data_IF_033174290914
#
_entry.id   IF_033174290914
#
_cell.length_a   1.000
_cell.length_b   1.000
_cell.length_c   1.000
_cell.angle_alpha   90.00
_cell.angle_beta   90.00
_cell.angle_gamma   90.00
#
_symmetry.space_group_name_H-M   'P 1'
#
loop_
_entity.id
_entity.type
_entity.pdbx_description
1 polymer ?
#
# COMPACT_ATOMS: atom_id res chain seq x y z
N UNK A 1 -1.33 -32.04 -27.96
CA UNK A 1 -1.19 -30.43 -28.66
C UNK A 1 -1.54 -29.28 -27.43
N UNK A 2 -3.27 -29.43 -27.54
CA UNK A 2 -4.35 -28.78 -26.88
C UNK A 2 -3.70 -28.33 -25.37
N UNK A 3 -3.44 -29.45 -24.64
CA UNK A 3 -2.95 -29.77 -23.13
C UNK A 3 -1.89 -28.86 -22.73
N UNK A 4 -1.02 -29.20 -23.24
CA UNK A 4 0.94 -28.29 -22.75
C UNK A 4 0.49 -26.92 -22.93
N UNK A 5 -0.55 -26.63 -23.76
CA UNK A 5 -0.65 -25.01 -24.44
C UNK A 5 -1.47 -24.62 -22.99
N UNK A 6 -2.04 -25.44 -22.72
CA UNK A 6 -3.74 -25.33 -21.42
C UNK A 6 -2.68 -24.88 -20.33
N UNK A 7 -1.68 -26.02 -19.60
CA UNK A 7 -1.04 -26.20 -18.89
C UNK A 7 0.12 -24.91 -18.70
N UNK A 8 0.74 -24.39 -19.96
CA UNK A 8 1.93 -23.67 -19.98
C UNK A 8 0.84 -21.98 -19.43
N UNK A 9 -0.19 -22.19 -20.14
CA UNK A 9 -0.92 -20.92 -19.92
C UNK A 9 -1.26 -20.61 -18.50
N UNK A 10 -1.66 -21.55 -17.95
CA UNK A 10 -1.55 -21.89 -16.60
C UNK A 10 -1.03 -21.52 -15.87
N UNK A 11 0.32 -21.91 -15.68
CA UNK A 11 1.45 -21.89 -15.25
C UNK A 11 1.83 -20.52 -15.16
N UNK A 12 1.94 -19.68 -16.27
CA UNK A 12 2.02 -18.49 -16.54
C UNK A 12 1.19 -17.23 -15.99
N UNK A 13 -0.16 -17.85 -16.00
CA UNK A 13 -0.64 -16.95 -15.10
C UNK A 13 -0.60 -16.64 -13.32
N UNK A 14 -0.45 -18.32 -13.17
CA UNK A 14 -0.14 -18.74 -11.29
C UNK A 14 1.39 -17.83 -11.16
N UNK A 15 2.31 -17.60 -11.92
CA UNK A 15 3.54 -17.06 -12.25
C UNK A 15 2.98 -15.25 -11.97
N UNK A 16 2.40 -14.90 -12.61
CA UNK A 16 1.84 -13.43 -12.63
C UNK A 16 0.81 -13.39 -11.48
N UNK A 17 0.28 -14.07 -11.47
CA UNK A 17 -0.82 -13.85 -9.98
C UNK A 17 0.25 -13.70 -8.85
N UNK A 18 1.17 -14.94 -8.25
CA UNK A 18 1.94 -14.53 -7.30
C UNK A 18 2.85 -13.34 -7.29
N UNK A 19 3.66 -13.25 -8.22
CA UNK A 19 4.47 -11.75 -8.41
C UNK A 19 3.59 -10.90 -7.91
N UNK A 20 2.55 -10.22 -8.55
CA UNK A 20 1.98 -9.01 -8.16
C UNK A 20 1.31 -9.20 -7.27
N UNK A 21 0.50 -10.26 -6.54
CA UNK A 21 0.14 -9.80 -5.40
C UNK A 21 1.04 -9.79 -4.22
N UNK A 22 2.58 -10.20 -4.52
CA UNK A 22 3.31 -10.25 -3.16
C UNK A 22 4.05 -8.64 -3.87
N UNK A 23 3.82 -8.29 -5.03
CA UNK A 23 4.48 -6.76 -5.24
C UNK A 23 3.37 -5.48 -4.44
N UNK A 24 2.43 -6.06 -4.50
CA UNK A 24 1.60 -5.50 -3.93
C UNK A 24 1.36 -4.81 -2.46
N UNK A 25 0.97 -6.36 -2.51
CA UNK A 25 1.36 -6.36 -0.56
C UNK A 25 2.71 -5.81 -0.04
N UNK A 26 3.50 -6.09 -0.59
CA UNK A 26 5.16 -5.62 -0.06
C UNK A 26 5.28 -3.97 -0.63
N UNK A 27 4.41 -3.70 -1.64
CA UNK A 27 4.27 -1.77 -1.85
C UNK A 27 3.70 -1.17 -0.92
N UNK A 28 2.01 -1.78 -0.79
CA UNK A 28 0.90 -0.96 0.13
C UNK A 28 1.76 -1.22 1.46
N UNK A 29 2.57 -1.84 2.30
CA UNK A 29 2.75 -2.25 3.21
C UNK A 29 4.32 -1.21 3.73
N UNK A 30 4.83 -0.87 2.81
CA UNK A 30 6.25 -0.34 2.43
C UNK A 30 5.61 1.56 2.23
N UNK A 31 4.62 1.94 1.46
CA UNK A 31 3.85 3.19 1.82
C UNK A 31 3.54 3.08 3.43
N UNK A 32 2.26 2.27 3.62
CA UNK A 32 1.93 2.73 5.16
C UNK A 32 2.82 3.15 5.62
N UNK A 33 4.30 1.92 6.00
CA UNK A 33 5.24 2.15 6.91
C UNK A 33 5.70 3.49 6.87
N UNK A 34 6.40 4.26 5.98
CA UNK A 34 6.76 5.20 5.14
C UNK A 34 5.84 6.35 5.50
N UNK A 35 4.91 6.28 5.41
CA UNK A 35 3.69 7.32 5.74
C UNK A 35 3.78 7.36 7.26
N UNK A 36 3.85 6.73 7.92
CA UNK A 36 3.61 5.83 9.23
C UNK A 36 4.53 6.75 10.17
N UNK A 37 6.16 6.38 9.89
CA UNK A 37 6.96 7.25 10.48
C UNK A 37 6.44 8.85 10.64
N UNK A 38 6.40 9.67 9.01
CA UNK A 38 6.01 10.70 9.16
C UNK A 38 5.02 11.01 9.85
N UNK A 39 4.44 10.02 10.42
CA UNK A 39 2.99 10.55 11.05
C UNK A 39 3.59 10.83 12.58
N UNK A 40 4.34 9.94 12.37
CA UNK A 40 4.27 9.90 14.79
C UNK A 40 5.90 10.48 14.57
N UNK A 41 6.91 10.76 13.71
CA UNK A 41 8.33 11.32 13.92
C UNK A 41 8.23 12.53 13.63
N UNK A 42 8.05 13.91 14.15
CA UNK A 42 8.06 15.25 14.43
C UNK A 42 9.40 15.33 13.68
N UNK A 43 10.79 15.17 14.28
CA UNK A 43 11.63 15.26 13.05
C UNK A 43 11.38 15.07 11.49
N UNK A 44 10.98 13.89 11.19
CA UNK A 44 10.39 13.72 9.43
C UNK A 44 9.52 14.38 9.34
N UNK A 45 8.62 14.83 10.12
CA UNK A 45 7.38 16.02 9.65
C UNK A 45 8.19 17.47 9.26
N UNK A 46 9.23 17.64 9.55
CA UNK A 46 10.10 18.94 9.64
C UNK A 46 11.10 18.97 9.27
N UNK A 47 12.08 18.06 8.66
CA UNK A 47 13.02 17.93 7.78
C UNK A 47 12.89 17.28 6.74
N UNK A 48 12.56 16.27 6.53
CA UNK A 48 12.41 15.17 5.65
C UNK A 48 11.29 14.76 4.85
N UNK A 49 10.54 15.82 4.95
CA UNK A 49 8.90 15.76 4.07
C UNK A 49 9.17 15.53 2.14
N UNK A 50 10.06 16.37 2.17
CA UNK A 50 10.16 16.24 0.33
C UNK A 50 10.78 14.75 -0.58
N UNK A 51 11.98 13.99 0.65
CA UNK A 51 12.11 12.73 0.90
C UNK A 51 11.32 11.46 0.95
N UNK A 52 10.35 11.79 2.13
CA UNK A 52 9.28 11.06 2.29
C UNK A 52 7.83 10.91 0.93
N UNK A 53 7.62 12.18 0.57
CA UNK A 53 6.79 12.34 -0.49
C UNK A 53 7.50 11.96 -2.33
N UNK A 54 8.59 11.93 -1.97
CA UNK A 54 9.35 11.14 -3.16
C UNK A 54 9.50 9.71 -3.11
N UNK A 55 9.72 9.45 -2.18
CA UNK A 55 9.82 7.82 -1.99
C UNK A 55 8.56 6.99 -2.18
N UNK A 56 7.22 7.55 -0.96
CA UNK A 56 6.16 7.57 -1.27
C UNK A 56 5.44 7.73 -2.95
N UNK A 57 5.64 8.20 -3.63
CA UNK A 57 5.29 8.50 -4.94
C UNK A 57 5.51 7.61 -5.74
N UNK A 58 7.08 7.42 -5.75
CA UNK A 58 7.16 6.47 -6.46
C UNK A 58 7.28 4.66 -6.23
N UNK A 59 7.05 4.42 -4.89
CA UNK A 59 5.98 3.60 -4.72
C UNK A 59 4.54 3.43 -5.53
N UNK A 60 4.01 4.35 -5.32
CA UNK A 60 2.35 4.22 -5.76
C UNK A 60 2.30 3.99 -6.89
N UNK A 61 3.27 4.57 -8.40
CA UNK A 61 3.45 4.54 -9.58
C UNK A 61 3.41 2.94 -9.80
N UNK A 62 4.86 2.10 -9.15
CA UNK A 62 5.08 0.88 -9.03
C UNK A 62 3.54 0.34 -8.71
N UNK A 63 3.06 0.80 -7.55
CA UNK A 63 1.38 0.09 -7.22
C UNK A 63 0.27 -0.28 -8.45
N UNK A 64 0.43 0.99 -8.82
CA UNK A 64 -0.49 1.10 -9.90
C UNK A 64 -0.57 -0.03 -10.76
N UNK A 65 0.48 -0.12 -11.13
CA UNK A 65 0.82 -1.76 -11.72
C UNK A 65 0.38 -2.59 -11.72
N UNK A 66 0.98 -2.92 -10.54
CA UNK A 66 0.45 -4.36 -9.90
C UNK A 66 -1.14 -4.35 -9.43
N UNK A 67 -1.94 -3.03 -9.15
CA UNK A 67 -2.79 -3.41 -8.54
C UNK A 67 -3.90 -3.72 -10.06
N UNK A 68 -3.49 -3.08 -11.20
CA UNK A 68 -4.58 -3.38 -12.57
C UNK A 68 -3.88 -4.71 -12.60
N UNK A 69 -3.34 -5.51 -12.74
CA UNK A 69 -2.84 -7.21 -13.18
C UNK A 69 -3.48 -8.11 -11.95
N UNK A 70 -2.97 -7.80 -10.79
CA UNK A 70 -3.35 -8.89 -9.55
C UNK A 70 -4.92 -8.70 -9.74
N UNK A 71 -5.61 -7.74 -9.73
CA UNK A 71 -7.15 -7.51 -9.79
C UNK A 71 -7.66 -8.39 -10.90
N UNK A 72 -7.15 -8.24 -12.32
CA UNK A 72 -7.60 -9.23 -13.17
C UNK A 72 -7.87 -10.77 -13.20
N UNK A 73 -6.83 -11.33 -11.99
CA UNK A 73 -6.55 -12.82 -11.53
C UNK A 73 -7.55 -12.84 -10.71
N UNK A 74 -8.26 -12.15 -9.62
CA UNK A 74 -8.47 -11.87 -8.16
C UNK A 74 -10.45 -12.00 -8.77
N UNK A 75 -10.49 -11.28 -9.73
CA UNK A 75 -12.02 -11.11 -9.96
C UNK A 75 -12.42 -12.27 -10.80
N UNK A 76 -11.46 -13.41 -11.61
CA UNK A 76 -12.08 -14.60 -11.90
C UNK A 76 -11.94 -15.61 -11.16
N UNK A 77 -11.53 -15.24 -9.82
CA UNK A 77 -11.54 -16.64 -9.35
C UNK A 77 -12.78 -16.05 -7.77
N UNK A 78 -11.98 -15.11 -7.31
CA UNK A 78 -13.29 -14.22 -6.17
C UNK A 78 -13.80 -12.63 -5.98
N UNK A 79 -14.62 -12.30 -6.19
CA UNK A 79 -15.58 -11.11 -6.90
C UNK A 79 -15.47 -10.43 -5.76
N UNK A 80 -15.79 -11.06 -4.16
CA UNK A 80 -15.45 -10.56 -3.20
C UNK A 80 -14.07 -10.01 -2.49
N UNK A 81 -13.57 -10.60 -2.47
CA UNK A 81 -11.67 -10.53 -2.32
C UNK A 81 -11.14 -9.51 -3.55
N UNK A 82 -11.28 -9.10 -4.50
CA UNK A 82 -11.32 -8.15 -5.83
C UNK A 82 -11.85 -7.01 -5.27
N UNK A 83 -13.00 -6.61 -4.59
CA UNK A 83 -13.48 -5.65 -4.20
C UNK A 83 -12.94 -5.54 -3.40
N UNK A 84 -12.50 -6.29 -1.96
CA UNK A 84 -11.55 -5.58 -0.56
C UNK A 84 -10.45 -5.46 -1.07
N UNK A 85 -9.65 -6.24 -2.43
CA UNK A 85 -8.23 -5.78 -3.09
C UNK A 85 -8.48 -3.89 -3.72
N UNK A 86 -9.42 -3.76 -3.86
CA UNK A 86 -9.41 -2.68 -4.68
C UNK A 86 -9.70 -1.74 -3.94
N UNK A 87 -10.66 -1.58 -2.70
CA UNK A 87 -10.81 -1.25 -1.58
C UNK A 87 -9.50 -0.52 -0.65
N UNK A 88 -8.97 -1.56 -0.41
CA UNK A 88 -7.78 -1.34 0.47
C UNK A 88 -6.14 -0.50 -0.49
N UNK A 89 -6.46 -0.83 -2.00
CA UNK A 89 -5.83 -0.34 -2.58
C UNK A 89 -6.14 1.16 -2.79
N UNK A 90 -6.89 1.67 -2.44
CA UNK A 90 -7.68 3.30 -2.52
C UNK A 90 -7.42 3.56 -1.56
N UNK A 91 -7.36 2.85 -0.11
CA UNK A 91 -6.82 3.21 1.09
C UNK A 91 -5.67 4.03 1.17
N UNK A 92 -4.67 3.17 0.74
CA UNK A 92 -3.46 3.54 0.47
C UNK A 92 -3.21 4.92 -0.18
N UNK A 93 -3.51 5.34 -0.87
CA UNK A 93 -4.14 6.26 -1.92
C UNK A 93 -4.23 7.61 -1.01
N UNK A 94 -5.90 7.00 -0.16
CA UNK A 94 -5.93 8.15 0.77
C UNK A 94 -5.48 7.95 2.00
N UNK A 95 -4.95 6.94 2.34
CA UNK A 95 -3.50 7.48 3.29
C UNK A 95 -2.56 8.70 3.14
N UNK A 96 -1.99 8.40 1.85
CA UNK A 96 -1.21 9.53 1.22
C UNK A 96 -1.63 10.80 0.90
N UNK A 97 -2.95 10.77 0.40
CA UNK A 97 -3.82 12.39 0.58
C UNK A 97 -3.73 13.07 1.90
N UNK A 98 -4.08 12.04 3.38
CA UNK A 98 -4.22 12.37 4.42
C UNK A 98 -2.87 13.25 4.88
N UNK A 99 -2.08 12.40 5.00
CA UNK A 99 -0.67 12.65 5.35
C UNK A 99 0.33 13.82 4.83
N UNK A 100 0.11 13.96 3.38
CA UNK A 100 0.43 15.05 2.49
C UNK A 100 -0.36 16.09 2.88
N UNK A 101 -1.30 16.29 3.60
CA UNK A 101 -2.09 17.55 4.45
C UNK A 101 -1.40 17.49 5.70
N UNK A 102 -1.30 16.61 6.32
CA UNK A 102 -0.49 17.20 7.59
C UNK A 102 0.61 17.50 7.35
N UNK A 103 1.61 16.60 7.08
CA UNK A 103 3.00 17.65 6.12
C UNK A 103 2.76 18.64 6.03
N UNK A 104 2.25 19.32 4.77
CA UNK A 104 1.94 20.74 4.79
C UNK A 104 1.62 21.40 5.68
N UNK A 105 0.96 21.08 6.53
CA UNK A 105 0.41 21.83 7.63
C UNK A 105 1.98 21.91 8.99
N UNK A 106 2.41 20.95 9.43
CA UNK A 106 3.76 21.15 10.11
C UNK A 106 4.79 22.21 9.24
N UNK A 107 4.74 21.80 7.92
CA UNK A 107 5.51 23.02 6.91
C UNK A 107 5.34 24.65 6.89
N UNK A 108 3.95 24.78 7.30
CA UNK A 108 2.95 26.06 6.81
C UNK A 108 3.45 26.66 7.90
N UNK A 109 4.73 26.76 8.52
CA UNK A 109 5.48 27.82 9.19
C UNK A 109 6.20 28.59 8.26
N UNK A 110 6.06 30.00 7.62
CA UNK A 110 6.56 30.93 7.21
C UNK A 110 8.06 31.28 8.09
N UNK A 111 8.83 32.33 7.70
CA UNK A 111 10.19 32.38 8.46
C UNK A 111 10.35 32.63 10.28
N UNK A 112 9.51 31.77 10.83
CA UNK A 112 9.11 31.60 12.43
C UNK A 112 9.55 30.11 12.69
N UNK A 113 10.87 29.66 12.55
CA UNK A 113 11.29 28.04 12.71
C UNK A 113 11.50 28.00 14.43
N UNK A 114 11.10 28.71 15.34
CA UNK A 114 11.24 29.01 17.00
C UNK A 114 9.63 28.41 16.99
N UNK A 115 8.84 27.93 16.27
CA UNK A 115 7.24 28.02 17.07
C UNK A 115 7.03 26.04 16.41
N UNK A 116 7.84 25.56 15.62
CA UNK A 116 7.82 24.46 15.42
C UNK A 116 6.71 23.21 15.50
N UNK A 117 6.82 23.33 17.06
CA UNK A 117 6.22 22.28 18.07
C UNK A 117 5.02 22.76 17.57
N UNK A 118 4.40 24.04 17.18
CA UNK A 118 2.68 24.58 17.95
C UNK A 118 2.13 24.26 16.72
N UNK A 119 2.85 24.51 15.82
CA UNK A 119 2.75 24.01 14.38
C UNK A 119 1.99 22.45 13.92
N UNK A 120 3.08 21.67 14.88
CA UNK A 120 3.30 20.17 14.70
C UNK A 120 1.69 19.74 15.85
N UNK A 121 1.39 20.55 16.70
CA UNK A 121 0.21 19.95 17.32
C UNK A 121 -1.37 20.21 16.61
N UNK A 122 -0.96 21.68 16.09
CA UNK A 122 -1.94 22.06 15.87
C UNK A 122 -2.42 20.98 13.96
N UNK A 123 -1.37 20.51 13.43
CA UNK A 123 -1.57 19.74 12.18
C UNK A 123 -2.07 18.52 12.72
N UNK A 124 -1.84 18.22 13.99
CA UNK A 124 -2.14 16.94 14.54
C UNK A 124 -3.64 16.54 14.72
N UNK A 125 -4.08 17.99 15.31
CA UNK A 125 -5.58 18.09 15.51
C UNK A 125 -6.44 18.19 14.07
N UNK A 126 -5.93 19.06 13.24
CA UNK A 126 -6.96 19.32 11.74
C UNK A 126 -6.44 17.94 11.63
N UNK A 127 -5.69 17.08 11.15
CA UNK A 127 -5.71 16.19 9.98
C UNK A 127 -5.23 15.10 10.34
N UNK A 128 -4.03 15.10 11.82
CA UNK A 128 -2.52 14.10 11.80
C UNK A 128 -3.11 12.88 12.24
N UNK A 129 -4.41 13.10 13.56
CA UNK A 129 -5.27 12.09 14.39
C UNK A 129 -5.96 11.21 12.97
N UNK A 130 -6.80 11.96 12.18
CA UNK A 130 -7.03 11.65 10.80
C UNK A 130 -6.49 10.21 10.20
N UNK A 131 -5.11 10.74 9.91
CA UNK A 131 -4.35 10.13 9.11
C UNK A 131 -3.69 8.93 10.01
N UNK A 132 -3.12 8.87 10.78
CA UNK A 132 -3.02 7.69 11.65
C UNK A 132 -4.37 7.10 12.05
N UNK A 133 -5.60 7.20 12.14
CA UNK A 133 -6.45 6.49 12.24
C UNK A 133 -6.57 5.70 10.80
N UNK A 134 -6.45 6.45 10.10
CA UNK A 134 -6.37 5.39 8.62
C UNK A 134 -5.31 4.69 8.16
N UNK A 135 -4.24 4.88 8.95
CA UNK A 135 -3.30 3.99 9.07
C UNK A 135 -3.65 3.05 9.12
N UNK A 136 -4.32 2.83 10.79
CA UNK A 136 -4.48 1.83 11.61
C UNK A 136 -5.53 1.08 10.38
N UNK A 137 -6.53 1.35 10.61
CA UNK A 137 -7.65 0.84 9.02
C UNK A 137 -6.59 0.07 7.87
N UNK A 138 -6.35 1.04 7.06
CA UNK A 138 -5.35 0.07 6.30
C UNK A 138 -4.00 -1.09 6.69
N UNK A 139 -3.76 -1.17 7.61
CA UNK A 139 -3.05 -1.71 8.47
C UNK A 139 -3.45 -3.14 8.71
N UNK A 140 -4.77 -3.14 9.29
CA UNK A 140 -5.79 -3.97 9.47
C UNK A 140 -6.41 -4.68 8.17
N UNK A 141 -6.66 -3.98 7.56
CA UNK A 141 -7.08 -4.77 6.15
C UNK A 141 -6.45 -5.15 4.99
N UNK A 142 -4.77 -4.73 4.80
CA UNK A 142 -3.58 -5.47 4.22
C UNK A 142 -3.45 -6.78 5.06
N UNK A 143 -3.64 -6.79 6.18
CA UNK A 143 -2.94 -8.08 6.55
C UNK A 143 -4.49 -9.11 7.02
N UNK A 144 -5.45 -8.46 7.09
CA UNK A 144 -6.72 -9.28 6.82
C UNK A 144 -6.95 -9.93 5.06
N UNK A 145 -6.54 -9.23 4.33
CA UNK A 145 -6.63 -9.58 2.79
C UNK A 145 -5.21 -10.50 2.12
N UNK A 146 -4.17 -10.36 3.38
CA UNK A 146 -2.94 -11.10 2.95
C UNK A 146 -3.43 -12.54 3.76
N UNK A 147 -4.52 -12.72 4.56
CA UNK A 147 -4.55 -13.82 5.43
C UNK A 147 -5.27 -14.68 4.33
N UNK A 148 -6.19 -14.17 3.38
CA UNK A 148 -7.20 -14.66 2.72
C UNK A 148 -6.76 -15.34 1.55
N UNK A 149 -5.60 -14.67 1.07
CA UNK A 149 -5.18 -14.56 -0.13
C UNK A 149 -4.13 -15.81 -0.25
N UNK A 150 -3.60 -16.01 1.20
CA UNK A 150 -2.51 -17.41 1.58
C UNK A 150 -3.53 -18.61 0.90
N UNK A 151 -4.51 -19.31 1.03
CA UNK A 151 -5.27 -20.10 0.05
C UNK A 151 -4.83 -20.08 -0.95
N UNK A 152 -5.06 -18.89 -1.88
CA UNK A 152 -4.79 -18.67 -3.36
C UNK A 152 -3.50 -18.62 -3.60
N UNK A 153 -2.45 -18.48 -3.29
CA UNK A 153 -0.52 -18.33 -2.73
C UNK A 153 -1.08 -19.91 -3.13
N UNK A 154 -1.03 -20.87 -2.04
CA UNK A 154 -0.71 -22.20 -2.16
C UNK A 154 -1.19 -22.30 -3.05
N UNK A 155 -2.00 -22.29 -3.79
CA UNK A 155 -3.06 -23.31 -4.90
C UNK A 155 -1.91 -22.72 -6.25
N UNK A 156 -1.71 -21.51 -6.27
CA UNK A 156 -0.67 -21.12 -7.32
C UNK A 156 0.13 -21.60 -7.51
N UNK A 157 1.15 -22.08 -5.97
CA UNK A 157 2.87 -22.35 -6.00
C UNK A 157 2.55 -23.82 -6.29
N UNK A 158 1.60 -24.64 -6.41
CA UNK A 158 1.29 -26.01 -6.10
C UNK A 158 1.29 -26.21 -8.07
N UNK A 159 0.54 -25.30 -8.50
CA UNK A 159 0.81 -25.12 -10.41
C UNK A 159 1.98 -24.60 -10.73
N UNK A 160 2.75 -23.39 -10.27
CA UNK A 160 3.52 -23.45 -10.71
C UNK A 160 4.95 -24.50 -10.13
N UNK A 161 4.91 -25.08 -9.20
CA UNK A 161 6.13 -26.10 -8.44
C UNK A 161 7.46 -24.89 -7.77
N UNK A 162 6.97 -24.28 -7.49
CA UNK A 162 8.02 -23.67 -6.57
C UNK A 162 7.06 -22.84 -5.65
N UNK A 163 7.96 -22.92 -4.34
CA UNK A 163 7.57 -22.45 -2.79
C UNK A 163 8.44 -20.78 -2.94
N UNK A 164 7.23 -19.77 -2.86
CA UNK A 164 7.66 -18.35 -2.26
C UNK A 164 8.34 -17.79 -0.57
N UNK A 165 7.45 -19.16 0.10
CA UNK A 165 7.89 -19.17 1.28
C UNK A 165 9.27 -18.72 1.90
#
# INVERSE_FOLDING_TARGET
MLTWLAEWREKRQAQSFLKNIFAWYETSKGVSDLLGDALYDQKICTSEIGLVLDKTDRQLFALAGYISDARGSLRRWDLDLAQRFDRASSNIYRLRNMTVRFLIRCHASGPFADQGQIYYYQALEATGFKARQIRTEVEQELKSIWLELQGWIIQAEKVVGESWA
#
